data_IF_410413632937
#
_entry.id   IF_410413632937
#
_cell.length_a   1.000
_cell.length_b   1.000
_cell.length_c   1.000
_cell.angle_alpha   90.00
_cell.angle_beta   90.00
_cell.angle_gamma   90.00
#
_symmetry.space_group_name_H-M   'P 1'
#
loop_
_entity.id
_entity.type
_entity.pdbx_description
1 polymer ?
#
# COMPACT_ATOMS: atom_id res chain seq x y z
N UNK A 1 -27.05 23.94 6.12
CA UNK A 1 -26.23 23.35 7.27
C UNK A 1 -26.54 21.93 7.53
N UNK A 2 -27.46 21.05 6.72
CA UNK A 2 -27.65 19.35 7.08
C UNK A 2 -26.55 18.52 7.07
N UNK A 3 -25.94 19.09 5.68
CA UNK A 3 -24.97 18.20 4.92
C UNK A 3 -23.85 17.76 5.15
N UNK A 4 -23.60 18.18 6.61
CA UNK A 4 -22.43 17.82 7.27
C UNK A 4 -22.69 17.23 8.66
N UNK A 5 -23.51 16.40 8.67
CA UNK A 5 -23.51 15.55 10.15
C UNK A 5 -21.97 15.14 10.08
N UNK A 6 -21.52 14.72 11.35
CA UNK A 6 -20.44 13.50 12.27
C UNK A 6 -20.87 12.44 11.63
N UNK A 7 -21.85 12.23 11.95
CA UNK A 7 -22.76 10.59 11.27
C UNK A 7 -22.13 10.14 9.74
N UNK A 8 -22.67 11.21 8.92
CA UNK A 8 -22.61 10.82 7.19
C UNK A 8 -21.43 10.94 6.98
N UNK A 9 -20.20 11.83 7.46
CA UNK A 9 -19.09 11.02 7.04
C UNK A 9 -18.12 10.24 7.53
N UNK A 10 -18.64 9.85 8.80
CA UNK A 10 -18.15 8.53 9.68
C UNK A 10 -18.63 7.70 8.26
N UNK A 11 -19.62 7.47 8.03
CA UNK A 11 -20.52 5.93 7.20
C UNK A 11 -19.72 6.05 6.23
N UNK A 12 -19.87 7.67 5.33
CA UNK A 12 -18.43 7.66 4.18
C UNK A 12 -17.32 7.28 4.49
N UNK A 13 -16.55 7.23 5.06
CA UNK A 13 -15.59 6.72 5.60
C UNK A 13 -15.56 5.46 5.52
N UNK A 14 -16.55 4.65 6.71
CA UNK A 14 -16.28 2.89 6.48
C UNK A 14 -16.99 2.55 5.61
N UNK A 15 -17.65 2.97 4.59
CA UNK A 15 -18.37 2.09 3.17
C UNK A 15 -17.14 2.60 2.46
N UNK A 16 -16.17 3.58 1.88
CA UNK A 16 -15.08 3.79 0.84
C UNK A 16 -14.04 2.85 1.81
N UNK A 17 -13.75 2.70 2.66
CA UNK A 17 -12.65 1.77 3.30
C UNK A 17 -13.41 0.18 3.32
N UNK A 18 -14.33 -0.22 3.48
CA UNK A 18 -15.06 -0.97 2.94
C UNK A 18 -14.51 -1.80 1.58
N UNK A 19 -14.80 -0.56 0.43
CA UNK A 19 -15.25 -1.03 -1.03
C UNK A 19 -13.52 -0.84 -1.78
N UNK A 20 -12.91 -0.77 -0.79
CA UNK A 20 -11.55 -0.36 -0.92
C UNK A 20 -10.70 -1.75 -0.93
N UNK A 21 -10.89 -2.51 0.61
CA UNK A 21 -10.34 -3.40 1.03
C UNK A 21 -11.10 -4.82 0.11
N UNK A 22 -12.43 -4.80 -0.29
CA UNK A 22 -12.84 -5.77 -1.44
C UNK A 22 -12.23 -5.36 -2.76
N UNK A 23 -11.85 -4.48 -3.13
CA UNK A 23 -11.61 -4.37 -4.34
C UNK A 23 -10.04 -4.61 -4.07
N UNK A 24 -9.35 -4.43 -3.39
CA UNK A 24 -7.64 -4.99 -2.92
C UNK A 24 -7.69 -6.37 -3.18
N UNK A 25 -8.67 -6.92 -2.17
CA UNK A 25 -8.72 -8.34 -2.52
C UNK A 25 -9.30 -9.29 -3.95
N UNK A 26 -9.82 -8.28 -4.79
CA UNK A 26 -10.35 -8.89 -5.77
C UNK A 26 -9.00 -8.28 -7.07
N UNK A 27 -8.01 -7.58 -6.83
CA UNK A 27 -6.87 -7.07 -7.46
C UNK A 27 -6.08 -8.63 -7.26
N UNK A 28 -6.16 -8.50 -6.20
CA UNK A 28 -5.06 -9.93 -5.68
C UNK A 28 -5.54 -11.11 -6.40
N UNK A 29 -7.11 -11.42 -6.30
CA UNK A 29 -7.66 -12.57 -7.62
C UNK A 29 -7.50 -12.74 -8.46
N UNK A 30 -7.23 -11.61 -9.50
CA UNK A 30 -7.12 -11.06 -10.73
C UNK A 30 -5.49 -11.67 -10.83
N UNK A 31 -4.91 -11.11 -10.06
CA UNK A 31 -3.16 -11.41 -10.54
C UNK A 31 -2.65 -12.55 -9.57
N UNK A 32 -3.52 -13.92 -8.93
CA UNK A 32 -3.59 -15.02 -8.94
C UNK A 32 -3.88 -15.50 -9.65
N UNK A 33 -5.04 -15.90 -10.41
CA UNK A 33 -5.70 -16.63 -11.45
C UNK A 33 -5.18 -15.99 -12.96
N UNK A 34 -4.05 -15.41 -12.71
CA UNK A 34 -3.46 -15.11 -13.88
C UNK A 34 -4.51 -14.16 -15.50
N UNK A 35 -5.38 -13.09 -14.67
CA UNK A 35 -6.59 -12.72 -15.01
C UNK A 35 -5.44 -11.49 -16.87
N UNK A 36 -6.33 -11.14 -17.86
CA UNK A 36 -5.95 -10.60 -18.76
C UNK A 36 -4.65 -9.40 -18.21
N UNK A 37 -4.28 -8.63 -19.09
CA UNK A 37 -3.78 -7.22 -18.33
C UNK A 37 -4.08 -6.37 -18.50
N UNK A 38 -4.81 -5.72 -19.44
CA UNK A 38 -5.82 -4.71 -19.67
C UNK A 38 -6.77 -4.93 -18.11
N UNK A 39 -7.34 -5.94 -17.96
CA UNK A 39 -8.44 -5.83 -16.73
C UNK A 39 -7.32 -6.06 -15.31
N UNK A 40 -6.39 -6.41 -14.94
CA UNK A 40 -5.22 -6.38 -13.95
C UNK A 40 -4.87 -4.47 -14.19
N UNK A 41 -4.61 -4.23 -14.93
CA UNK A 41 -4.08 -2.46 -15.40
C UNK A 41 -5.53 -1.85 -14.88
N UNK A 42 -6.14 -2.19 -15.19
CA UNK A 42 -7.87 -1.21 -15.11
C UNK A 42 -8.12 -1.42 -13.14
N UNK A 43 -8.28 -2.60 -12.83
CA UNK A 43 -8.24 -2.36 -11.64
C UNK A 43 -7.15 -1.92 -10.91
N UNK A 44 -5.93 -2.21 -11.45
CA UNK A 44 -4.88 -1.13 -10.34
C UNK A 44 -4.75 -0.03 -10.32
N UNK A 45 -5.11 0.82 -11.66
CA UNK A 45 -5.38 1.80 -11.83
C UNK A 45 -6.94 2.40 -11.12
N UNK A 46 -7.97 1.51 -11.00
CA UNK A 46 -8.71 2.66 -9.92
C UNK A 46 -8.97 2.14 -8.84
N UNK A 47 -7.77 1.23 -7.85
CA UNK A 47 -7.75 1.42 -6.53
C UNK A 47 -6.95 2.75 -6.11
N UNK A 48 -5.51 2.66 -7.16
CA UNK A 48 -4.90 3.72 -6.81
C UNK A 48 -5.54 5.06 -6.67
N UNK A 49 -6.51 5.31 -7.71
CA UNK A 49 -7.56 6.61 -7.71
C UNK A 49 -8.39 6.67 -6.38
N UNK A 50 -8.94 5.14 -5.95
CA UNK A 50 -9.33 5.32 -4.26
C UNK A 50 -8.53 5.64 -3.37
N UNK A 51 -6.98 4.67 -3.67
CA UNK A 51 -6.27 5.46 -2.35
C UNK A 51 -5.88 6.78 -2.53
N UNK A 52 -5.85 7.76 -3.57
CA UNK A 52 -5.93 9.08 -3.83
C UNK A 52 -7.00 9.67 -3.10
N UNK A 53 -8.66 9.52 -3.41
CA UNK A 53 -9.64 10.13 -3.05
C UNK A 53 -9.58 9.65 -1.30
N UNK A 54 -9.18 8.59 -0.84
CA UNK A 54 -9.22 8.48 0.85
C UNK A 54 -8.11 9.56 1.32
N UNK A 55 -7.01 9.90 0.84
CA UNK A 55 -5.94 10.73 1.10
C UNK A 55 -6.67 12.20 1.57
N UNK A 56 -7.35 12.37 0.19
CA UNK A 56 -8.38 13.72 -0.04
C UNK A 56 -9.29 13.39 1.03
N UNK A 57 -10.12 12.95 1.70
CA UNK A 57 -10.62 12.80 2.24
C UNK A 57 -10.28 12.99 3.44
N UNK A 58 -9.57 12.36 4.37
CA UNK A 58 -8.34 12.40 5.19
C UNK A 58 -7.96 14.02 5.68
N UNK A 59 -7.16 14.62 4.70
CA UNK A 59 -7.18 15.96 4.41
C UNK A 59 -7.90 16.79 4.71
N UNK A 60 -9.01 16.77 4.26
CA UNK A 60 -10.21 17.65 4.77
C UNK A 60 -10.51 17.34 6.13
N UNK A 61 -10.93 16.17 6.63
CA UNK A 61 -11.04 15.75 7.82
C UNK A 61 -9.80 16.62 8.92
N UNK A 62 -8.95 16.83 8.85
CA UNK A 62 -7.99 16.94 9.54
C UNK A 62 -8.00 18.21 10.63
N UNK A 63 -9.13 19.33 9.51
CA UNK A 63 -9.28 20.76 9.70
C UNK A 63 -10.17 21.11 11.14
N UNK A 64 -10.88 19.81 11.58
CA UNK A 64 -12.14 20.05 12.62
C UNK A 64 -11.87 19.51 13.91
N UNK A 65 -11.53 19.14 14.08
CA UNK A 65 -11.08 18.52 15.44
C UNK A 65 -9.87 17.33 16.09
N UNK A 66 -9.62 17.81 17.56
CA UNK A 66 -8.40 16.77 18.20
C UNK A 66 -9.45 15.65 18.05
N UNK A 67 -10.36 15.29 17.94
CA UNK A 67 -11.05 14.10 17.91
C UNK A 67 -10.64 13.26 16.72
N UNK A 68 -10.21 13.71 16.06
CA UNK A 68 -10.01 13.38 14.69
C UNK A 68 -8.40 12.71 14.74
N UNK A 69 -7.85 13.50 15.15
CA UNK A 69 -6.32 12.87 15.54
C UNK A 69 -5.73 11.67 15.63
N UNK A 70 -6.25 10.89 16.39
CA UNK A 70 -6.51 9.35 16.36
C UNK A 70 -7.08 8.44 15.44
N UNK A 71 -8.17 9.17 14.75
CA UNK A 71 -8.55 8.57 13.27
C UNK A 71 -7.67 8.84 12.28
N UNK A 72 -7.07 10.08 12.24
CA UNK A 72 -6.00 10.54 11.17
C UNK A 72 -4.63 9.91 11.22
N UNK A 73 -4.29 9.36 12.20
CA UNK A 73 -3.02 8.40 12.04
C UNK A 73 -3.22 7.06 11.62
N UNK A 74 -4.59 6.48 12.03
CA UNK A 74 -5.29 5.23 11.19
C UNK A 74 -5.36 5.44 10.09
N UNK A 75 -5.73 5.89 9.30
CA UNK A 75 -6.32 6.94 7.93
C UNK A 75 -5.01 6.66 7.29
N UNK A 76 -3.89 7.49 7.85
CA UNK A 76 -2.36 7.41 7.15
C UNK A 76 -1.91 5.81 7.17
N UNK A 77 -2.29 4.89 8.56
CA UNK A 77 -1.42 3.77 8.38
C UNK A 77 -2.07 2.92 7.37
N UNK A 78 -3.40 2.83 7.16
CA UNK A 78 -4.16 1.95 6.38
C UNK A 78 -4.06 2.62 4.46
N UNK A 79 -3.55 3.94 4.85
CA UNK A 79 -3.03 3.93 2.97
C UNK A 79 -1.66 3.42 2.90
N UNK A 80 -0.88 3.50 3.69
CA UNK A 80 0.15 2.79 3.63
C UNK A 80 0.11 0.74 3.42
N UNK A 81 -0.70 0.81 4.24
CA UNK A 81 -0.88 -0.86 4.03
C UNK A 81 -1.46 -0.99 2.51
N UNK A 82 -2.33 -0.04 1.89
CA UNK A 82 -3.32 -0.54 0.96
C UNK A 82 -2.12 -0.17 -0.09
N UNK A 83 -1.43 0.63 -0.04
CA UNK A 83 0.00 0.73 -0.79
C UNK A 83 0.87 -1.07 -1.17
N UNK A 84 1.21 -1.42 0.54
CA UNK A 84 1.38 -2.65 0.35
C UNK A 84 0.56 -3.29 -0.10
N UNK A 85 -0.34 -3.97 0.07
CA UNK A 85 -1.36 -4.70 -0.60
C UNK A 85 -1.58 -4.58 -2.07
N UNK A 86 -1.38 -3.36 -2.84
CA UNK A 86 -1.67 -3.12 -4.32
C UNK A 86 -0.07 -3.50 -4.70
N UNK A 87 1.06 -3.23 -4.03
CA UNK A 87 2.41 -4.00 -4.59
C UNK A 87 2.84 -5.34 -4.21
N UNK A 88 2.07 -5.96 -3.62
CA UNK A 88 2.35 -7.42 -3.68
C UNK A 88 1.34 -8.18 -3.86
N UNK A 89 -0.22 -7.58 -4.88
CA UNK A 89 -0.93 -7.94 -5.74
C UNK A 89 0.23 -8.28 -7.00
N UNK A 90 0.47 -6.62 -7.28
CA UNK A 90 1.47 -6.73 -8.62
C UNK A 90 2.62 -7.30 -8.79
N UNK A 91 3.51 -7.71 -7.37
CA UNK A 91 4.61 -8.85 -8.03
C UNK A 91 4.09 -10.34 -7.61
N UNK A 92 2.98 -10.89 -7.16
CA UNK A 92 2.02 -11.68 -7.36
C UNK A 92 2.13 -12.06 -8.90
N UNK A 93 1.36 -10.95 -9.57
CA UNK A 93 1.44 -11.24 -11.01
C UNK A 93 2.19 -11.35 -11.86
N UNK A 94 3.46 -10.72 -11.71
CA UNK A 94 5.04 -11.07 -12.49
C UNK A 94 5.71 -12.34 -11.89
N UNK A 95 5.13 -12.53 -10.71
CA UNK A 95 5.89 -14.25 -10.26
C UNK A 95 5.16 -15.07 -10.95
N UNK A 96 3.68 -14.47 -11.38
CA UNK A 96 2.84 -15.54 -12.43
C UNK A 96 2.85 -15.65 -13.42
N UNK A 97 3.51 -14.59 -14.28
CA UNK A 97 3.98 -14.60 -15.37
C UNK A 97 5.23 -15.35 -15.78
N UNK A 98 5.67 -15.00 -14.46
CA UNK A 98 7.63 -15.37 -14.85
C UNK A 98 7.86 -16.86 -14.31
N UNK A 99 7.21 -17.64 -13.03
CA UNK A 99 7.02 -18.61 -12.26
C UNK A 99 5.95 -19.16 -11.82
N UNK A 100 5.48 -19.71 -12.99
CA UNK A 100 3.98 -20.01 -12.06
C UNK A 100 3.95 -21.10 -10.96
N UNK A 101 4.91 -21.74 -11.36
CA UNK A 101 4.98 -22.85 -10.16
C UNK A 101 5.06 -22.48 -8.55
N UNK A 102 5.57 -20.90 -8.21
CA UNK A 102 5.77 -20.40 -6.88
C UNK A 102 4.05 -20.55 -6.08
N UNK A 103 3.45 -20.23 -6.97
CA UNK A 103 1.86 -20.44 -6.29
C UNK A 103 1.42 -21.37 -6.56
N UNK A 104 1.41 -22.41 -5.45
CA UNK A 104 0.67 -23.81 -5.74
C UNK A 104 -0.61 -23.90 -5.75
N UNK A 105 -1.18 -24.92 -6.38
CA UNK A 105 -2.50 -24.77 -6.34
C UNK A 105 -3.68 -24.45 -5.41
N UNK A 106 -2.76 -25.44 -4.04
CA UNK A 106 -3.73 -25.20 -3.02
C UNK A 106 -4.10 -23.36 -2.50
N UNK A 107 -2.99 -22.99 -2.85
CA UNK A 107 -3.37 -21.03 -2.89
C UNK A 107 -4.28 -20.54 -3.74
N UNK A 108 -4.16 -21.15 -4.98
CA UNK A 108 -4.89 -20.66 -6.20
C UNK A 108 -6.67 -20.72 -5.65
N UNK A 109 -6.48 -22.32 -5.16
CA UNK A 109 -8.28 -22.42 -4.70
C UNK A 109 -9.01 -21.07 -3.77
N UNK A 110 -8.09 -20.84 -2.80
CA UNK A 110 -8.31 -19.99 -1.42
C UNK A 110 -8.69 -18.93 -2.51
N UNK A 111 -8.36 -18.10 -3.48
CA UNK A 111 -8.74 -17.44 -3.93
C UNK A 111 -9.83 -17.53 -5.04
N UNK A 112 -10.33 -18.42 -5.33
CA UNK A 112 -11.43 -19.13 -6.28
C UNK A 112 -12.91 -18.31 -5.79
N UNK A 113 -13.26 -18.49 -4.77
CA UNK A 113 -14.24 -17.89 -4.11
C UNK A 113 -15.09 -16.32 -4.13
N UNK A 114 -15.85 -15.86 -4.94
CA UNK A 114 -16.16 -14.67 -5.49
C UNK A 114 -16.22 -13.56 -3.61
N UNK A 115 -15.17 -12.61 -4.06
CA UNK A 115 -15.54 -12.04 -2.54
C UNK A 115 -16.19 -10.39 -3.05
N UNK A 116 -18.03 -10.06 -2.44
CA UNK A 116 -18.32 -8.94 -2.62
C UNK A 116 -18.52 -7.80 -1.64
N UNK A 117 -18.10 -8.72 -0.36
CA UNK A 117 -18.59 -7.97 1.16
C UNK A 117 -16.82 -7.80 1.80
N UNK A 118 -16.92 -7.07 2.82
CA UNK A 118 -16.06 -7.16 3.70
C UNK A 118 -16.26 -8.42 4.75
N UNK A 119 -17.20 -8.95 5.24
CA UNK A 119 -17.44 -10.06 5.67
C UNK A 119 -17.08 -11.71 5.10
N UNK A 120 -17.24 -11.33 3.38
CA UNK A 120 -16.25 -12.57 2.58
C UNK A 120 -14.92 -12.33 2.78
N UNK A 121 -14.29 -11.16 2.83
CA UNK A 121 -12.81 -10.81 3.12
C UNK A 121 -12.76 -10.96 4.36
N UNK A 122 -13.13 -11.14 5.29
CA UNK A 122 -12.75 -11.59 6.83
C UNK A 122 -12.79 -13.05 6.97
N UNK A 123 -13.76 -13.60 6.07
CA UNK A 123 -14.47 -15.29 6.23
C UNK A 123 -12.88 -16.11 5.15
N UNK A 124 -12.25 -15.69 3.88
CA UNK A 124 -11.37 -15.87 3.66
C UNK A 124 -9.90 -15.64 4.10
N UNK A 125 -9.45 -14.50 4.89
CA UNK A 125 -8.32 -14.12 5.25
C UNK A 125 -8.22 -15.31 6.28
N UNK A 126 -9.19 -15.57 7.38
CA UNK A 126 -9.02 -16.48 8.59
C UNK A 126 -9.18 -17.86 8.06
N UNK A 127 -9.19 -18.54 6.66
CA UNK A 127 -9.12 -19.54 5.79
C UNK A 127 -7.85 -19.69 5.97
N UNK A 128 -7.25 -18.32 5.26
CA UNK A 128 -6.23 -18.55 4.43
C UNK A 128 -4.97 -18.37 5.44
N UNK A 129 -5.06 -17.88 6.91
CA UNK A 129 -4.45 -18.40 7.95
C UNK A 129 -4.27 -19.33 8.45
N UNK A 130 -5.15 -19.85 8.53
CA UNK A 130 -5.23 -21.70 9.09
C UNK A 130 -4.32 -22.23 8.11
N UNK A 131 -4.81 -22.11 6.33
CA UNK A 131 -3.49 -22.47 5.32
C UNK A 131 -1.99 -22.31 5.66
N UNK A 132 -1.94 -21.10 6.32
CA UNK A 132 -0.34 -20.54 6.25
C UNK A 132 0.25 -20.99 7.63
N UNK A 133 -0.92 -21.48 8.76
CA UNK A 133 -0.55 -22.08 10.32
C UNK A 133 -0.51 -23.11 9.95
N UNK A 134 -0.87 -23.93 8.93
CA UNK A 134 -0.37 -25.30 8.75
C UNK A 134 0.57 -25.54 7.53
N UNK A 135 0.22 -24.97 6.84
CA UNK A 135 1.86 -25.33 5.65
C UNK A 135 3.22 -24.36 6.16
N UNK A 136 3.32 -24.04 7.01
CA UNK A 136 5.00 -22.98 7.61
C UNK A 136 4.90 -22.18 6.81
N UNK A 137 5.41 -20.99 7.09
CA UNK A 137 5.87 -19.79 6.98
C UNK A 137 6.89 -19.73 5.58
N UNK A 138 7.35 -21.40 5.39
CA UNK A 138 8.75 -21.50 4.52
C UNK A 138 8.05 -21.60 3.15
N UNK A 139 7.21 -22.60 3.27
CA UNK A 139 6.45 -22.84 2.15
C UNK A 139 5.33 -21.78 1.11
N UNK A 140 5.42 -20.92 2.03
CA UNK A 140 4.52 -19.85 1.94
C UNK A 140 4.97 -19.28 0.82
N UNK A 141 4.43 -19.10 -0.61
CA UNK A 141 4.68 -17.48 -1.17
C UNK A 141 5.16 -16.38 -0.61
N UNK A 142 5.59 -15.69 -0.12
CA UNK A 142 6.44 -14.17 0.11
C UNK A 142 5.32 -13.62 0.51
N UNK A 143 5.21 -13.04 -1.21
CA UNK A 143 3.82 -12.06 -1.52
C UNK A 143 2.70 -12.69 -1.00
N UNK A 144 2.25 -13.09 -0.93
CA UNK A 144 0.84 -13.59 -0.04
C UNK A 144 1.07 -13.88 1.73
N UNK A 145 1.84 -14.42 2.07
CA UNK A 145 2.03 -13.93 3.54
C UNK A 145 2.05 -12.66 3.66
N UNK A 146 2.83 -11.86 3.08
CA UNK A 146 3.10 -10.30 3.51
C UNK A 146 1.88 -9.78 3.15
N UNK A 147 0.93 -10.06 2.07
CA UNK A 147 -0.29 -9.50 1.72
C UNK A 147 -1.77 -10.16 2.86
N UNK A 148 -1.59 -11.20 3.46
CA UNK A 148 -2.38 -11.59 4.38
C UNK A 148 -1.98 -10.76 5.26
N UNK A 149 -0.84 -10.60 5.72
CA UNK A 149 -0.68 -9.63 7.22
C UNK A 149 -0.70 -8.51 6.87
N UNK A 150 -0.90 -7.72 5.59
CA UNK A 150 -1.12 -6.40 5.63
C UNK A 150 -2.74 -6.14 5.64
N UNK A 151 -3.17 -7.19 4.83
CA UNK A 151 -4.80 -7.67 4.92
C UNK A 151 -5.77 -7.37 6.00
N UNK A 152 -4.58 -8.26 7.27
CA UNK A 152 -5.34 -7.90 8.35
C UNK A 152 -5.10 -6.84 8.99
N UNK A 153 -4.21 -6.07 9.17
CA UNK A 153 -3.58 -5.25 9.77
C UNK A 153 -4.59 -3.84 9.11
N UNK A 154 -5.24 -3.78 8.23
CA UNK A 154 -6.09 -3.14 7.72
C UNK A 154 -7.07 -2.93 8.11
N UNK A 155 -7.72 -4.31 8.33
CA UNK A 155 -8.99 -4.57 8.97
C UNK A 155 -9.02 -4.64 10.46
N UNK A 156 -7.96 -4.64 11.15
CA UNK A 156 -7.62 -4.26 12.61
C UNK A 156 -7.70 -2.59 12.56
N UNK A 157 -7.00 -1.70 11.26
CA UNK A 157 -7.00 -0.09 11.68
C UNK A 157 -8.35 0.47 11.40
N UNK A 158 -8.52 -0.42 10.51
CA UNK A 158 -10.30 0.26 9.92
C UNK A 158 -11.35 0.19 11.37
N UNK A 159 -11.73 -1.37 11.85
CA UNK A 159 -12.11 -1.05 13.44
C UNK A 159 -11.25 -0.30 14.32
N UNK A 160 -10.12 0.37 14.10
CA UNK A 160 -10.43 1.46 15.31
C UNK A 160 -10.83 2.78 14.51
N UNK A 161 -10.46 2.73 13.60
CA UNK A 161 -11.27 3.98 12.66
C UNK A 161 -12.32 4.69 13.38
N UNK A 162 -13.37 3.02 12.64
CA UNK A 162 -14.60 3.37 13.10
C UNK A 162 -15.44 3.02 14.32
N UNK A 163 -14.72 2.53 15.38
CA UNK A 163 -14.98 2.55 16.85
C UNK A 163 -14.28 3.82 17.61
N UNK A 164 -13.30 4.74 16.98
CA UNK A 164 -12.40 5.21 17.75
C UNK A 164 -12.54 5.37 19.21
N UNK A 165 -12.01 4.26 19.64
CA UNK A 165 -11.28 3.62 20.76
C UNK A 165 -10.12 4.09 20.84
N UNK A 166 -9.67 4.12 22.22
CA UNK A 166 -7.79 4.17 22.24
C UNK A 166 -7.00 3.38 21.72
N UNK A 167 -5.86 3.58 21.13
CA UNK A 167 -5.03 2.76 20.89
C UNK A 167 -4.48 1.75 21.28
N UNK A 168 -4.74 0.64 21.08
CA UNK A 168 -4.52 -0.47 21.92
C UNK A 168 -2.79 -0.64 21.65
N UNK A 169 -2.15 -1.37 22.70
CA UNK A 169 -1.09 -2.04 22.15
C UNK A 169 -0.47 -2.20 21.34
N UNK A 170 -1.26 -3.43 20.33
CA UNK A 170 -1.15 -4.30 19.67
C UNK A 170 -1.12 -3.36 18.59
N UNK A 171 -2.18 -2.11 18.26
CA UNK A 171 -2.47 -1.41 17.14
C UNK A 171 -0.89 -0.44 17.57
N UNK A 172 -0.67 0.16 18.39
CA UNK A 172 0.51 1.00 18.79
C UNK A 172 1.64 0.29 18.06
N UNK A 173 1.63 -0.84 18.10
CA UNK A 173 2.73 -1.77 17.48
C UNK A 173 2.61 -1.89 16.01
N UNK A 174 1.76 -1.99 15.68
CA UNK A 174 1.71 -1.80 14.23
C UNK A 174 1.68 -0.45 13.66
N UNK A 175 0.97 1.04 14.26
CA UNK A 175 1.43 2.35 13.98
C UNK A 175 3.15 2.64 14.14
N UNK A 176 3.59 2.22 14.94
CA UNK A 176 5.03 2.20 15.03
C UNK A 176 6.61 1.44 14.09
N UNK A 177 5.65 0.54 13.57
CA UNK A 177 5.93 -0.57 12.44
C UNK A 177 5.90 0.22 11.22
N UNK A 178 4.98 1.28 10.61
CA UNK A 178 4.88 1.33 9.74
C UNK A 178 6.19 3.10 9.51
N UNK A 179 5.86 3.61 11.11
CA UNK A 179 6.81 4.74 10.71
C UNK A 179 8.70 4.76 10.97
N UNK A 180 8.71 2.89 11.21
CA UNK A 180 10.36 2.36 10.77
C UNK A 180 9.71 1.93 10.03
N UNK A 181 9.86 2.55 8.68
CA UNK A 181 10.84 1.86 7.28
C UNK A 181 11.98 2.36 7.72
N UNK A 182 12.69 1.11 8.27
CA UNK A 182 14.52 1.22 7.71
C UNK A 182 14.24 1.40 6.46
N UNK A 183 14.99 2.65 5.67
CA UNK A 183 15.63 2.09 4.45
C UNK A 183 16.53 1.41 4.76
N UNK A 184 16.10 -0.08 3.71
CA UNK A 184 16.89 -1.38 3.62
C UNK A 184 18.33 -1.05 2.89
N UNK A 185 19.37 -1.07 3.52
CA UNK A 185 20.57 -0.89 2.98
C UNK A 185 20.96 -0.88 1.56
N UNK A 186 20.11 -1.36 1.12
CA UNK A 186 20.18 -1.18 -0.41
C UNK A 186 19.50 -0.17 -0.62
N UNK A 187 18.25 0.63 -0.62
CA UNK A 187 18.08 1.88 -0.60
C UNK A 187 19.21 3.59 -0.30
N UNK A 188 19.66 3.05 1.05
CA UNK A 188 20.80 3.76 1.38
C UNK A 188 22.04 3.72 0.08
N UNK A 189 21.86 2.22 -0.05
CA UNK A 189 22.96 2.47 -1.23
C UNK A 189 23.06 2.78 -2.67
N UNK A 190 21.89 3.11 -3.09
CA UNK A 190 20.89 3.44 -4.33
C UNK A 190 21.46 5.09 -3.88
N UNK A 191 20.55 5.66 -2.74
CA UNK A 191 20.54 7.39 -2.57
C UNK A 191 21.97 7.73 -2.36
N UNK A 192 22.88 6.91 -1.77
CA UNK A 192 24.30 7.44 -2.05
C UNK A 192 25.00 6.86 -3.02
N UNK A 193 24.45 6.40 -4.27
CA UNK A 193 25.51 6.29 -5.55
C UNK A 193 24.48 7.55 -6.28
N UNK A 194 23.36 7.87 -6.05
CA UNK A 194 22.76 8.96 -6.62
C UNK A 194 23.58 10.21 -6.58
N UNK A 195 23.60 10.46 -5.06
CA UNK A 195 23.97 11.65 -4.17
C UNK A 195 25.61 11.58 -5.11
N UNK A 196 26.76 10.50 -5.03
CA UNK A 196 27.76 10.75 -5.52
C UNK A 196 27.76 11.42 -7.24
N UNK A 197 27.01 10.22 -8.23
CA UNK A 197 26.32 10.56 -9.60
C UNK A 197 26.51 11.92 -9.83
N UNK A 198 25.15 12.22 -8.56
CA UNK A 198 24.99 14.14 -9.33
C UNK A 198 26.09 15.27 -8.84
N UNK A 199 26.39 14.55 -7.43
CA UNK A 199 28.04 15.40 -7.00
C UNK A 199 28.92 15.39 -8.30
N UNK A 200 29.23 14.45 -8.79
CA UNK A 200 30.12 14.48 -10.27
C UNK A 200 29.80 14.86 -10.95
N UNK A 201 29.02 14.67 -11.44
CA UNK A 201 28.21 15.91 -12.36
C UNK A 201 28.28 17.27 -12.55
N UNK A 202 28.10 17.63 -10.64
CA UNK A 202 27.79 19.05 -10.97
C UNK A 202 29.36 19.64 -11.04
N UNK A 203 30.14 18.86 -10.38
CA UNK A 203 31.77 19.45 -10.12
C UNK A 203 32.10 19.22 -11.72
N UNK A 204 32.32 18.22 -12.69
CA UNK A 204 32.71 18.02 -13.86
C UNK A 204 32.19 19.14 -14.39
N UNK A 205 31.07 19.43 -14.67
CA UNK A 205 30.15 20.58 -14.81
C UNK A 205 30.77 21.90 -14.34
N UNK A 206 31.22 21.97 -13.34
CA UNK A 206 32.08 23.57 -12.91
C UNK A 206 33.01 23.63 -14.13
N UNK A 207 33.92 22.72 -13.53
CA UNK A 207 35.25 22.43 -13.98
C UNK A 207 35.49 22.66 -15.70
N UNK A 208 34.49 22.16 -16.49
CA UNK A 208 34.44 22.64 -17.66
C UNK A 208 34.13 23.57 -18.13
N UNK A 209 33.12 24.18 -17.50
CA UNK A 209 32.50 25.42 -17.63
C UNK A 209 33.58 26.37 -17.60
N UNK A 210 34.84 26.53 -16.24
CA UNK A 210 35.96 27.20 -16.28
C UNK A 210 37.14 26.81 -16.95
N UNK A 211 37.02 25.59 -17.82
CA UNK A 211 38.14 25.50 -18.41
C UNK A 211 37.91 25.95 -19.69
N UNK A 212 36.49 26.28 -20.04
CA UNK A 212 36.12 26.59 -21.64
C UNK A 212 35.76 27.74 -21.80
N UNK A 213 35.38 28.71 -20.64
CA UNK A 213 35.09 30.05 -20.70
C UNK A 213 33.92 30.21 -20.90
N UNK A 214 33.19 29.35 -21.05
CA UNK A 214 32.06 29.90 -22.23
C UNK A 214 30.87 30.50 -20.73
N UNK A 215 30.82 31.65 -20.85
CA UNK A 215 30.26 32.24 -20.87
C UNK A 215 28.29 32.33 -20.60
N UNK A 216 27.82 31.34 -21.35
CA UNK A 216 26.28 31.07 -21.69
C UNK A 216 26.10 29.48 -21.14
N UNK A 217 27.35 29.03 -20.24
CA UNK A 217 26.77 27.94 -19.61
C UNK A 217 26.16 28.16 -18.14
N UNK A 218 25.78 29.18 -17.86
CA UNK A 218 25.04 29.20 -16.27
C UNK A 218 23.51 28.51 -16.48
N UNK A 219 22.88 28.60 -17.77
CA UNK A 219 21.47 27.87 -17.89
C UNK A 219 21.70 26.42 -18.19
N UNK A 220 22.40 25.83 -18.40
CA UNK A 220 22.79 24.57 -18.47
C UNK A 220 22.80 23.57 -17.05
N UNK A 221 23.26 24.57 -16.12
CA UNK A 221 22.94 24.22 -14.73
C UNK A 221 21.75 24.32 -13.74
N UNK A 222 20.77 24.63 -14.11
CA UNK A 222 18.93 24.73 -13.29
C UNK A 222 18.51 23.78 -14.31
N UNK A 223 18.38 22.77 -14.96
CA UNK A 223 17.52 22.09 -15.73
C UNK A 223 18.24 20.85 -15.10
#
# INVERSE_FOLDING_TARGET
DLLFSPRSIKQEVDRELDALIVAQYQLMQLCIKHGDSEEVDKAWSALVRRTQALEGMRSNLNMESSRWERANRRLKAINTVSLTLITQACETYLIQNTRPEVVTDTFRELFDEPVETVQDVHRQLKRMRRVIAWTGERDTPVTIYTWVGAATRYLLLKRGVISNTKISAAEEEVLQGEVVIKPESAERHHAMVNFWRTTLACILGTLFWLWTGWTSGRGAMVM
#
